data_IF_431575960402
#
_entry.id   IF_431575960402
#
_cell.length_a   1.000
_cell.length_b   1.000
_cell.length_c   1.000
_cell.angle_alpha   90.00
_cell.angle_beta   90.00
_cell.angle_gamma   90.00
#
_symmetry.space_group_name_H-M   'P 1'
#
loop_
_entity.id
_entity.type
_entity.pdbx_description
1 polymer ?
#
# COMPACT_ATOMS: atom_id res chain seq x y z
N UNK A 1 -29.33 -3.70 -3.86
CA UNK A 1 -28.43 -4.70 -4.30
C UNK A 1 -27.94 -6.15 -4.21
N UNK A 2 -28.42 -6.81 -5.29
CA UNK A 2 -28.78 -8.30 -5.28
C UNK A 2 -27.20 -8.94 -4.33
N UNK A 3 -27.31 -9.10 -3.23
CA UNK A 3 -26.21 -9.71 -2.70
C UNK A 3 -25.51 -11.20 -3.02
N UNK A 4 -24.53 -11.08 -4.14
CA UNK A 4 -23.99 -12.10 -4.67
C UNK A 4 -23.37 -13.16 -3.74
N UNK A 5 -23.11 -14.04 -3.35
CA UNK A 5 -22.63 -14.84 -2.12
C UNK A 5 -20.97 -15.34 -3.27
N UNK A 6 -20.25 -14.34 -2.33
CA UNK A 6 -18.81 -15.04 -3.01
C UNK A 6 -18.09 -16.22 -2.40
N UNK A 7 -17.40 -16.75 -3.30
CA UNK A 7 -16.93 -18.45 -3.02
C UNK A 7 -15.46 -18.55 -2.46
N UNK A 8 -15.16 -17.11 -2.03
CA UNK A 8 -13.99 -17.03 -1.22
C UNK A 8 -13.71 -16.00 -0.64
N UNK A 9 -12.93 -15.97 0.37
CA UNK A 9 -12.37 -14.66 1.43
C UNK A 9 -11.68 -13.89 -0.07
N UNK A 10 -10.92 -14.19 -1.03
CA UNK A 10 -10.00 -13.47 -1.95
C UNK A 10 -11.04 -12.72 -3.42
N UNK A 11 -12.57 -13.30 -3.22
CA UNK A 11 -12.89 -12.77 -4.26
C UNK A 11 -13.68 -11.29 -3.28
N UNK A 12 -13.31 -11.26 -1.98
CA UNK A 12 -13.86 -9.85 -1.58
C UNK A 12 -12.92 -9.07 -1.51
N UNK A 13 -11.41 -9.31 -2.11
CA UNK A 13 -10.24 -8.34 -2.41
C UNK A 13 -11.06 -7.03 -3.27
N UNK A 14 -10.25 -6.13 -2.64
CA UNK A 14 -10.58 -4.68 -3.77
C UNK A 14 -12.59 -4.45 -3.62
N UNK A 15 -13.00 -3.65 -4.73
CA UNK A 15 -13.97 -2.80 -4.23
C UNK A 15 -14.38 -2.12 -3.07
N UNK A 16 -13.27 -1.69 -2.61
CA UNK A 16 -12.91 -0.88 -1.47
C UNK A 16 -13.93 0.70 -1.78
N UNK A 17 -14.55 0.79 -0.39
CA UNK A 17 -15.75 2.37 -0.20
C UNK A 17 -14.65 3.39 -0.65
N UNK A 18 -15.18 4.51 -1.18
CA UNK A 18 -14.55 5.72 -0.77
C UNK A 18 -15.37 6.82 -0.15
N UNK A 19 -14.53 7.69 0.58
CA UNK A 19 -15.42 8.42 1.76
C UNK A 19 -15.13 9.56 1.38
N UNK A 20 -16.19 10.79 1.19
CA UNK A 20 -15.75 12.22 1.67
C UNK A 20 -15.05 12.56 2.77
N UNK A 21 -13.66 13.57 3.06
CA UNK A 21 -13.44 13.91 4.06
C UNK A 21 -14.31 15.29 4.71
N UNK A 22 -14.79 15.69 5.78
CA UNK A 22 -15.85 16.58 5.94
C UNK A 22 -14.93 17.72 7.06
N UNK A 23 -14.62 17.60 7.86
CA UNK A 23 -14.22 18.37 8.94
C UNK A 23 -12.39 18.70 8.50
N UNK A 24 -11.13 17.61 8.14
CA UNK A 24 -10.27 18.10 8.30
C UNK A 24 -9.62 19.32 6.87
N UNK A 25 -10.54 19.21 5.46
CA UNK A 25 -10.38 20.17 4.90
C UNK A 25 -10.91 21.75 5.16
N UNK A 26 -10.25 22.81 4.47
CA UNK A 26 -10.33 23.76 4.37
C UNK A 26 -11.41 24.49 3.79
N UNK A 27 -12.47 25.34 4.30
CA UNK A 27 -13.83 25.84 3.59
C UNK A 27 -12.71 26.18 2.68
N UNK A 28 -13.82 26.39 0.69
CA UNK A 28 -13.66 26.58 -0.25
C UNK A 28 -12.42 25.54 -0.73
N UNK A 29 -11.69 24.95 -0.31
CA UNK A 29 -11.19 23.77 -0.91
C UNK A 29 -12.12 22.89 -1.90
N UNK A 30 -10.90 21.89 -2.64
CA UNK A 30 -11.25 20.99 -3.50
C UNK A 30 -12.36 20.34 -2.73
N UNK A 31 -13.39 18.74 -3.30
CA UNK A 31 -13.75 17.87 -2.50
C UNK A 31 -12.41 16.62 -1.98
N UNK A 32 -12.15 16.44 -1.06
CA UNK A 32 -11.15 15.26 -0.74
C UNK A 32 -12.22 14.01 -1.47
N UNK A 33 -12.26 12.45 -1.42
CA UNK A 33 -12.42 11.72 -1.29
C UNK A 33 -11.52 10.99 -0.89
N UNK A 34 -11.47 9.53 0.19
CA UNK A 34 -10.60 8.90 0.96
C UNK A 34 -10.92 7.01 0.02
N UNK A 35 -10.12 6.79 -0.32
CA UNK A 35 -9.87 5.41 -1.41
C UNK A 35 -9.86 4.51 0.17
N UNK A 36 -10.22 3.78 0.77
CA UNK A 36 -10.15 2.99 1.78
C UNK A 36 -9.69 1.66 2.08
N UNK A 37 -8.46 1.33 1.59
CA UNK A 37 -7.97 0.00 1.46
C UNK A 37 -8.13 -0.43 2.44
N UNK A 38 -7.87 -0.32 4.31
CA UNK A 38 -8.03 -0.63 5.23
C UNK A 38 -9.75 -2.07 4.86
N UNK A 39 -10.50 -1.76 4.00
CA UNK A 39 -11.36 -3.11 4.00
C UNK A 39 -11.56 -4.29 3.15
N UNK A 40 -9.94 -3.79 2.65
CA UNK A 40 -9.70 -5.28 2.35
C UNK A 40 -9.87 -6.42 3.50
N UNK A 41 -10.12 -7.71 2.92
CA UNK A 41 -10.21 -8.62 4.20
C UNK A 41 -8.73 -8.86 4.88
N UNK A 42 -7.59 -8.64 4.34
CA UNK A 42 -6.58 -8.55 5.02
C UNK A 42 -5.70 -6.83 5.48
N UNK A 43 -6.84 -6.21 5.97
CA UNK A 43 -6.95 -4.78 5.89
C UNK A 43 -6.35 -3.71 5.50
N UNK A 44 -5.71 -3.95 4.49
CA UNK A 44 -4.58 -3.06 3.57
C UNK A 44 -4.53 -3.90 1.77
N UNK A 45 -4.16 -2.25 1.68
CA UNK A 45 -4.07 -2.58 0.09
C UNK A 45 -3.19 -3.49 -0.84
N UNK A 46 -2.52 -4.34 0.27
CA UNK A 46 -1.28 -5.57 -0.19
C UNK A 46 -1.71 -6.41 -0.58
N UNK A 47 -3.38 -6.89 0.07
CA UNK A 47 -3.91 -8.00 -0.80
C UNK A 47 -4.16 -7.70 -2.18
N UNK A 48 -4.17 -6.89 -2.78
CA UNK A 48 -4.92 -6.71 -3.87
C UNK A 48 -3.38 -7.35 -5.02
N UNK A 49 -2.22 -6.89 -4.54
CA UNK A 49 -1.32 -6.75 -5.44
C UNK A 49 -0.52 -8.76 -4.68
N UNK A 50 -0.63 -9.26 -3.46
CA UNK A 50 -0.53 -10.56 -3.46
C UNK A 50 -1.44 -11.21 -3.95
N UNK A 51 -2.72 -11.28 -4.22
CA UNK A 51 -3.80 -11.86 -5.24
C UNK A 51 -3.16 -11.77 -6.50
N UNK A 52 -2.76 -10.48 -7.03
CA UNK A 52 -2.64 -10.84 -8.80
C UNK A 52 -1.27 -11.21 -8.81
N UNK A 53 0.32 -11.20 -8.08
CA UNK A 53 1.60 -11.56 -8.12
C UNK A 53 1.20 -13.46 -8.05
N UNK A 54 0.80 -14.08 -7.48
CA UNK A 54 0.33 -15.11 -7.52
C UNK A 54 -0.59 -15.66 -8.28
N UNK A 55 -1.48 -15.22 -8.71
CA UNK A 55 -2.82 -15.74 -9.97
C UNK A 55 -1.96 -15.58 -11.30
N UNK A 56 -1.30 -14.77 -11.13
CA UNK A 56 0.20 -14.22 -12.69
C UNK A 56 1.03 -15.52 -12.76
N UNK A 57 1.50 -15.85 -11.71
CA UNK A 57 2.25 -16.42 -11.62
C UNK A 57 1.66 -18.26 -11.83
N UNK A 58 0.80 -18.32 -11.36
CA UNK A 58 0.00 -19.22 -11.30
C UNK A 58 -0.52 -19.46 -13.39
N UNK A 59 -0.94 -18.70 -13.44
CA UNK A 59 -1.66 -18.37 -14.95
C UNK A 59 -0.21 -18.93 -16.06
N UNK A 60 1.21 -18.10 -15.50
CA UNK A 60 2.10 -18.62 -16.43
C UNK A 60 3.19 -19.80 -16.71
N UNK A 61 2.30 -20.46 -14.80
CA UNK A 61 2.66 -21.82 -14.87
C UNK A 61 3.89 -22.05 -13.78
N UNK A 62 4.40 -20.71 -13.62
CA UNK A 62 5.83 -20.36 -12.82
C UNK A 62 5.50 -21.10 -11.42
N UNK A 63 4.33 -20.89 -10.64
CA UNK A 63 3.40 -21.24 -9.57
C UNK A 63 2.58 -22.66 -9.45
N UNK A 64 3.13 -23.79 -8.95
CA UNK A 64 2.52 -24.80 -9.13
C UNK A 64 1.68 -24.90 -7.66
N UNK A 65 0.60 -26.05 -8.08
CA UNK A 65 -0.07 -26.44 -6.97
C UNK A 65 0.77 -27.02 -5.41
N UNK A 66 0.87 -26.81 -4.42
CA UNK A 66 1.74 -27.15 -3.27
C UNK A 66 3.10 -26.69 -3.36
N UNK A 67 3.67 -25.55 -4.02
CA UNK A 67 4.63 -24.69 -4.24
C UNK A 67 4.58 -23.87 -2.76
N UNK A 68 6.17 -23.07 -3.00
CA UNK A 68 6.47 -22.58 -1.67
C UNK A 68 6.11 -21.11 -1.95
N UNK A 69 5.51 -19.61 -1.54
CA UNK A 69 5.99 -18.47 -2.06
C UNK A 69 7.27 -18.32 -0.61
N UNK A 70 8.05 -17.13 -1.34
CA UNK A 70 9.04 -16.80 -0.48
C UNK A 70 8.69 -15.01 -0.73
N UNK A 71 8.75 -14.66 0.14
CA UNK A 71 8.78 -13.06 0.33
C UNK A 71 9.85 -12.13 1.28
N UNK A 72 10.75 -11.49 1.27
CA UNK A 72 10.86 -10.60 2.00
C UNK A 72 10.76 -9.32 2.51
N UNK A 73 9.54 -9.30 3.81
CA UNK A 73 9.01 -9.26 3.97
C UNK A 73 7.96 -8.84 5.63
N UNK A 74 8.14 -7.95 6.38
CA UNK A 74 7.24 -7.78 7.73
C UNK A 74 6.28 -7.04 7.95
N UNK A 75 5.31 -6.30 6.40
CA UNK A 75 4.56 -5.87 6.33
C UNK A 75 3.30 -6.38 6.01
N UNK A 76 2.39 -4.83 5.70
CA UNK A 76 1.14 -5.40 5.06
C UNK A 76 1.32 -6.35 4.09
N UNK A 77 2.32 -6.66 2.63
CA UNK A 77 2.78 -7.56 1.56
C UNK A 77 2.42 -9.29 2.68
N UNK A 78 3.15 -9.30 3.48
CA UNK A 78 3.41 -10.50 4.14
C UNK A 78 1.92 -11.04 4.70
N UNK A 79 1.50 -10.07 5.05
CA UNK A 79 0.02 -10.46 5.45
C UNK A 79 -0.99 -11.05 4.25
N UNK A 80 -0.86 -10.48 2.98
CA UNK A 80 -1.55 -10.36 1.83
C UNK A 80 -0.98 -12.02 1.33
N UNK A 81 0.05 -12.27 1.20
CA UNK A 81 0.28 -13.09 0.72
C UNK A 81 0.05 -14.29 1.55
N UNK A 82 0.15 -14.12 2.87
CA UNK A 82 -0.01 -15.69 3.93
C UNK A 82 -1.23 -15.72 3.67
N UNK A 83 -2.81 -14.77 3.30
CA UNK A 83 -4.00 -15.14 3.38
C UNK A 83 -3.86 -16.06 1.92
N UNK A 84 -3.49 -15.35 0.67
CA UNK A 84 -3.23 -16.12 -0.33
C UNK A 84 -3.03 -17.42 -0.21
N UNK A 85 -1.77 -17.77 0.37
CA UNK A 85 -1.43 -18.61 0.26
C UNK A 85 -2.35 -19.64 0.86
N UNK A 86 -2.95 -19.26 2.30
CA UNK A 86 -3.78 -20.13 2.85
C UNK A 86 -5.06 -20.80 2.32
N UNK A 87 -5.31 -19.58 1.30
CA UNK A 87 -6.62 -20.19 0.52
C UNK A 87 -6.16 -20.94 -0.70
N UNK A 88 -4.83 -20.25 -1.13
CA UNK A 88 -5.02 -21.57 -2.01
C UNK A 88 -4.05 -22.48 -2.20
N UNK A 89 -3.69 -22.76 -0.89
CA UNK A 89 -2.61 -24.03 -0.27
C UNK A 89 -1.63 -24.02 -0.94
N UNK A 90 -0.66 -23.14 -0.73
CA UNK A 90 0.50 -22.97 -0.87
C UNK A 90 1.41 -22.61 0.85
N UNK A 91 2.51 -23.09 0.70
CA UNK A 91 3.56 -22.60 1.61
C UNK A 91 3.91 -21.03 1.68
N UNK A 92 3.79 -20.49 2.65
CA UNK A 92 4.23 -19.08 2.87
C UNK A 92 5.11 -18.90 3.67
N UNK A 93 6.55 -18.51 3.15
CA UNK A 93 8.17 -18.28 4.24
C UNK A 93 8.30 -16.87 3.81
N UNK A 94 8.11 -16.34 5.14
CA UNK A 94 8.50 -14.70 4.51
C UNK A 94 9.81 -14.50 6.06
N UNK A 95 10.60 -14.06 5.22
CA UNK A 95 11.91 -13.44 5.94
C UNK A 95 11.67 -11.94 6.25
N UNK A 96 12.07 -11.24 7.89
CA UNK A 96 12.41 -10.63 8.26
C UNK A 96 13.39 -10.12 9.35
N UNK A 97 13.69 -8.86 9.86
CA UNK A 97 14.69 -9.09 11.03
C UNK A 97 13.99 -9.19 12.16
N UNK A 98 14.71 -9.48 12.91
CA UNK A 98 14.12 -10.21 14.38
C UNK A 98 13.53 -8.67 15.52
N UNK A 99 13.65 -7.54 14.99
CA UNK A 99 13.60 -6.34 15.27
C UNK A 99 11.71 -6.29 15.31
N UNK A 100 11.13 -7.13 14.39
CA UNK A 100 9.77 -6.46 13.86
C UNK A 100 9.23 -6.61 15.04
N UNK A 101 8.32 -6.40 15.43
CA UNK A 101 6.91 -6.39 16.48
C UNK A 101 6.35 -7.41 16.52
N UNK A 102 5.76 -8.30 17.84
CA UNK A 102 5.12 -9.66 17.70
C UNK A 102 4.31 -9.75 17.68
N UNK A 103 3.43 -8.70 17.50
CA UNK A 103 1.93 -8.77 16.90
C UNK A 103 2.11 -8.60 15.40
N UNK A 104 3.02 -8.52 14.32
CA UNK A 104 3.16 -8.39 13.12
C UNK A 104 3.38 -10.22 12.84
N UNK A 105 4.24 -10.63 13.92
CA UNK A 105 4.58 -12.38 13.53
C UNK A 105 3.14 -13.16 14.08
N UNK A 106 2.66 -12.75 15.01
CA UNK A 106 1.36 -13.68 15.38
C UNK A 106 0.21 -13.24 14.62
N UNK A 107 0.06 -12.43 14.42
CA UNK A 107 -0.50 -12.40 12.30
C UNK A 107 -0.32 -13.38 11.62
N UNK A 108 0.97 -13.21 10.94
CA UNK A 108 1.61 -13.75 10.00
C UNK A 108 1.47 -15.00 10.04
N UNK A 109 1.81 -15.89 11.29
CA UNK A 109 1.91 -16.96 11.84
C UNK A 109 0.53 -17.28 12.35
N UNK A 110 -0.58 -16.78 12.19
CA UNK A 110 -2.17 -17.20 12.48
C UNK A 110 -2.86 -17.37 10.97
N UNK A 111 -2.14 -17.11 9.84
CA UNK A 111 -2.41 -17.55 8.46
C UNK A 111 -2.01 -18.95 8.10
N UNK A 112 -0.96 -19.79 8.83
CA UNK A 112 0.05 -20.37 8.71
C UNK A 112 1.78 -20.34 8.15
N UNK A 113 1.57 -18.85 7.92
CA UNK A 113 3.44 -18.36 7.51
C UNK A 113 4.53 -18.61 8.48
N UNK A 114 5.10 -19.25 7.70
CA UNK A 114 6.82 -19.50 8.75
C UNK A 114 7.73 -18.16 8.54
N UNK A 115 7.73 -17.72 9.52
CA UNK A 115 8.74 -16.77 9.99
C UNK A 115 10.27 -17.37 9.74
N UNK A 116 11.10 -16.79 9.41
CA UNK A 116 12.30 -16.36 8.75
C UNK A 116 13.30 -15.39 9.46
N UNK A 117 13.44 -15.77 10.99
CA UNK A 117 14.01 -14.17 11.33
C UNK A 117 15.49 -14.01 10.76
N UNK A 118 15.60 -12.63 10.83
CA UNK A 118 16.93 -12.46 9.94
C UNK A 118 17.84 -11.95 11.26
N UNK A 119 18.87 -11.54 11.47
CA UNK A 119 20.07 -10.57 12.29
C UNK A 119 19.32 -8.78 12.47
N UNK A 120 18.65 -8.39 13.54
CA UNK A 120 18.50 -6.79 13.06
C UNK A 120 19.41 -6.02 12.76
N UNK A 121 20.69 -6.17 12.94
CA UNK A 121 21.85 -5.27 12.38
C UNK A 121 22.10 -5.39 11.03
N UNK A 122 21.58 -6.46 10.02
CA UNK A 122 21.62 -6.47 8.65
C UNK A 122 20.14 -5.87 8.20
N UNK A 123 18.84 -5.54 9.01
CA UNK A 123 17.90 -4.95 8.19
C UNK A 123 17.29 -5.66 7.49
N UNK A 124 17.01 -4.87 6.58
CA UNK A 124 16.04 -6.05 5.61
C UNK A 124 17.03 -5.92 4.18
N UNK A 125 18.14 -5.84 4.02
CA UNK A 125 19.16 -6.25 3.27
C UNK A 125 19.51 -7.95 3.22
N UNK A 126 20.06 -8.13 4.49
CA UNK A 126 19.80 -9.64 5.47
C UNK A 126 18.48 -10.58 4.68
N UNK A 127 17.56 -9.87 5.17
CA UNK A 127 16.30 -10.09 4.97
C UNK A 127 15.76 -10.63 3.20
N UNK A 128 16.24 -9.93 2.54
CA UNK A 128 16.20 -10.13 1.36
C UNK A 128 17.34 -11.46 1.00
N UNK A 129 18.87 -10.89 1.22
CA UNK A 129 20.05 -11.95 0.88
C UNK A 129 19.20 -13.36 1.51
N UNK A 130 18.86 -13.49 2.72
CA UNK A 130 17.94 -15.05 2.81
C UNK A 130 16.77 -15.62 2.31
N UNK A 131 15.71 -14.47 1.89
CA UNK A 131 14.75 -14.87 0.82
C UNK A 131 15.76 -15.82 -0.46
N UNK A 132 16.50 -14.60 -1.04
CA UNK A 132 17.23 -15.75 -1.66
C UNK A 132 17.92 -16.94 -1.75
N UNK A 133 18.47 -17.51 -1.10
CA UNK A 133 18.80 -18.00 -0.47
C UNK A 133 18.11 -19.26 -0.82
N UNK A 134 17.16 -18.67 0.25
CA UNK A 134 15.76 -19.81 0.26
C UNK A 134 15.33 -20.59 -0.94
N UNK A 135 14.93 -19.37 -2.12
CA UNK A 135 14.67 -19.83 -3.51
C UNK A 135 15.46 -20.19 -4.26
N UNK A 136 17.04 -20.22 -3.98
CA UNK A 136 18.05 -20.69 -4.62
C UNK A 136 18.29 -22.65 -4.51
N UNK A 137 17.75 -22.67 -3.43
CA UNK A 137 17.89 -23.72 -2.96
C UNK A 137 16.81 -24.95 -2.47
N UNK A 138 16.22 -24.23 -2.59
CA UNK A 138 14.21 -24.71 -2.60
C UNK A 138 13.90 -25.12 -3.97
N UNK A 139 13.33 -26.88 -4.25
CA UNK A 139 12.90 -26.70 -5.29
C UNK A 139 11.26 -26.26 -5.47
N UNK A 140 10.83 -26.14 -6.62
CA UNK A 140 9.61 -25.13 -6.38
C UNK A 140 9.07 -23.92 -5.91
N UNK A 141 9.90 -22.88 -5.17
CA UNK A 141 9.93 -21.90 -4.70
C UNK A 141 9.96 -20.56 -5.44
N UNK A 142 8.75 -19.67 -5.18
CA UNK A 142 8.87 -18.76 -6.15
C UNK A 142 8.74 -17.09 -5.29
N UNK A 143 9.07 -16.48 -5.90
CA UNK A 143 9.09 -15.02 -5.28
C UNK A 143 8.53 -13.60 -5.65
N UNK A 144 7.84 -13.32 -5.14
CA UNK A 144 6.69 -12.27 -6.03
C UNK A 144 7.00 -11.16 -6.11
N UNK A 145 8.44 -10.76 -5.51
CA UNK A 145 9.42 -9.61 -5.33
C UNK A 145 8.40 -8.17 -5.69
N UNK A 146 7.93 -7.31 -4.77
CA UNK A 146 6.75 -6.62 -4.92
C UNK A 146 7.45 -5.12 -5.77
N UNK A 147 8.35 -4.72 -5.38
CA UNK A 147 9.44 -3.83 -6.11
C UNK A 147 9.36 -3.89 -7.51
N UNK A 148 9.93 -4.68 -8.10
CA UNK A 148 9.63 -5.06 -9.19
C UNK A 148 8.48 -6.11 -10.63
N UNK A 149 8.22 -6.40 -9.80
CA UNK A 149 7.21 -7.58 -10.66
C UNK A 149 6.20 -6.71 -11.08
N UNK A 150 5.93 -6.77 -12.05
CA UNK A 150 4.83 -5.50 -13.17
C UNK A 150 3.28 -6.11 -12.70
N UNK A 151 3.17 -7.23 -12.26
CA UNK A 151 2.19 -7.45 -11.66
C UNK A 151 1.68 -6.61 -10.53
N UNK A 152 2.38 -6.18 -9.88
CA UNK A 152 1.75 -5.32 -8.76
C UNK A 152 0.91 -3.94 -9.17
N UNK A 153 1.67 -3.15 -10.05
CA UNK A 153 0.77 -1.95 -10.72
C UNK A 153 -0.22 -2.42 -11.92
N UNK A 154 0.33 -3.46 -12.56
CA UNK A 154 -1.23 -3.88 -13.12
C UNK A 154 -2.43 -4.53 -12.78
N UNK A 155 -2.23 -5.24 -11.20
CA UNK A 155 -3.99 -4.82 -10.39
C UNK A 155 -4.39 -3.69 -9.73
N UNK A 156 -3.57 -2.65 -9.91
CA UNK A 156 -3.87 -1.41 -9.47
C UNK A 156 -4.51 -0.69 -10.92
N UNK A 157 -3.98 -1.14 -12.35
CA UNK A 157 -5.03 -0.61 -13.42
C UNK A 157 -6.05 -1.37 -13.23
N UNK A 158 -6.25 -2.70 -12.96
CA UNK A 158 -7.41 -3.38 -13.54
C UNK A 158 -8.40 -2.82 -12.60
N UNK A 159 -8.27 -3.20 -11.28
CA UNK A 159 -9.27 -2.31 -10.47
C UNK A 159 -8.98 -1.20 -9.70
N UNK A 160 -8.22 -1.00 -9.09
CA UNK A 160 -8.21 0.34 -7.96
C UNK A 160 -8.26 1.48 -8.85
N UNK A 161 -7.73 1.81 -9.97
CA UNK A 161 -8.42 2.88 -10.97
C UNK A 161 -9.62 2.65 -11.02
N UNK A 162 -10.32 1.71 -11.99
CA UNK A 162 -11.35 1.59 -12.43
C UNK A 162 -12.45 1.94 -11.54
N UNK A 163 -12.31 1.36 -10.08
CA UNK A 163 -13.33 1.98 -9.19
C UNK A 163 -13.41 3.06 -9.16
N UNK A 164 -12.07 3.89 -8.55
CA UNK A 164 -11.95 5.29 -8.62
C UNK A 164 -12.94 6.10 -9.70
N UNK A 165 -12.54 5.54 -10.52
CA UNK A 165 -13.05 6.55 -12.30
C UNK A 165 -14.34 6.19 -11.89
N UNK A 166 -14.95 5.00 -11.62
CA UNK A 166 -16.50 4.80 -11.28
C UNK A 166 -17.38 5.32 -9.99
N UNK A 167 -16.53 5.34 -9.29
CA UNK A 167 -16.85 6.26 -7.74
C UNK A 167 -16.88 7.34 -7.85
N UNK A 168 -16.44 8.22 -9.05
CA UNK A 168 -16.31 9.63 -9.03
C UNK A 168 -17.05 10.10 -10.21
N UNK A 169 -17.61 9.55 -11.35
CA UNK A 169 -18.40 9.34 -12.61
C UNK A 169 -17.19 10.28 -13.56
N UNK A 170 -15.88 9.85 -13.27
CA UNK A 170 -14.85 10.37 -14.08
C UNK A 170 -14.23 11.78 -13.91
N UNK A 171 -14.68 12.35 -12.77
CA UNK A 171 -14.85 14.05 -12.61
C UNK A 171 -13.31 14.26 -11.12
N UNK A 172 -12.37 12.97 -11.30
CA UNK A 172 -11.54 12.98 -10.40
C UNK A 172 -10.51 14.36 -11.31
N UNK A 173 -9.62 14.85 -10.40
CA UNK A 173 -9.10 16.16 -11.41
C UNK A 173 -7.57 16.29 -10.39
N UNK A 174 -7.20 14.98 -9.15
CA UNK A 174 -5.64 14.92 -8.80
C UNK A 174 -6.29 13.70 -8.22
N UNK A 175 -5.23 12.75 -8.24
CA UNK A 175 -5.09 11.22 -7.15
C UNK A 175 -3.70 11.83 -6.89
N UNK A 176 -3.76 11.78 -5.41
CA UNK A 176 -2.25 11.96 -4.25
C UNK A 176 -2.36 10.24 -3.75
N UNK A 177 -1.31 9.59 -3.45
CA UNK A 177 -0.95 8.65 -2.56
C UNK A 177 0.62 8.79 -2.33
N UNK A 178 0.84 7.97 -1.35
CA UNK A 178 2.03 7.49 -0.84
C UNK A 178 2.59 6.65 -1.64
N UNK A 179 4.18 6.57 -1.82
CA UNK A 179 4.85 5.78 -2.64
C UNK A 179 6.02 4.91 -1.74
N UNK A 180 4.80 3.37 -1.61
CA UNK A 180 5.85 2.62 -0.87
C UNK A 180 6.63 1.64 -2.23
N UNK A 181 5.86 0.75 -3.03
CA UNK A 181 6.37 -0.08 -4.08
C UNK A 181 6.29 1.16 -5.06
N UNK A 182 5.28 1.84 -5.43
CA UNK A 182 5.21 2.72 -6.36
C UNK A 182 3.94 1.98 -7.30
N UNK A 183 3.65 0.65 -6.94
CA UNK A 183 1.92 0.18 -7.73
C UNK A 183 1.32 0.82 -7.62
N UNK A 184 1.09 1.12 -6.97
CA UNK A 184 -0.18 1.81 -6.48
C UNK A 184 -0.43 2.74 -7.52
N UNK A 185 0.53 3.90 -7.24
CA UNK A 185 0.73 5.67 -8.00
C UNK A 185 1.10 5.21 -9.75
N UNK A 186 1.62 4.28 -9.91
CA UNK A 186 1.68 3.79 -10.93
C UNK A 186 0.64 3.17 -11.93
N UNK A 187 -0.28 2.70 -10.98
CA UNK A 187 -0.97 1.73 -11.82
C UNK A 187 -2.42 2.97 -12.09
N UNK A 188 -2.19 3.46 -11.00
CA UNK A 188 -3.86 4.52 -11.26
C UNK A 188 -3.35 5.23 -11.98
N UNK A 189 -2.41 6.01 -11.72
CA UNK A 189 -1.81 7.34 -12.43
C UNK A 189 -1.89 6.81 -14.29
N UNK A 190 -1.54 6.20 -14.00
CA UNK A 190 -1.75 5.89 -15.97
C UNK A 190 -2.49 5.66 -16.45
N UNK A 191 -3.75 5.24 -15.56
CA UNK A 191 -5.09 4.84 -16.16
C UNK A 191 -6.03 6.26 -16.27
N UNK A 192 -5.87 7.03 -15.33
CA UNK A 192 -6.25 8.13 -15.20
C UNK A 192 -5.61 9.66 -16.10
N UNK A 193 -4.44 9.47 -16.42
CA UNK A 193 -3.65 9.82 -17.32
C UNK A 193 -4.19 9.77 -19.04
N UNK A 194 -4.42 8.20 -19.01
CA UNK A 194 -5.32 8.08 -20.25
C UNK A 194 -6.78 8.17 -20.49
N UNK A 195 -7.61 8.99 -18.98
CA UNK A 195 -8.50 8.97 -19.01
C UNK A 195 -8.71 10.68 -19.74
N UNK A 196 -7.69 11.50 -19.01
CA UNK A 196 -7.65 12.79 -18.64
C UNK A 196 -6.25 13.40 -18.84
N UNK A 197 -5.60 13.64 -19.69
CA UNK A 197 -4.27 13.96 -19.28
C UNK A 197 -3.92 14.97 -18.32
N UNK A 198 -5.18 15.79 -17.83
CA UNK A 198 -5.45 17.06 -16.95
C UNK A 198 -5.03 16.69 -15.68
N UNK A 199 -5.61 15.55 -15.01
CA UNK A 199 -5.61 14.64 -13.91
C UNK A 199 -4.07 14.93 -12.98
N UNK A 200 -4.23 15.52 -12.31
CA UNK A 200 -3.02 15.48 -11.24
C UNK A 200 -2.87 14.31 -10.60
N UNK A 201 -1.65 13.54 -10.80
CA UNK A 201 -0.72 12.58 -10.31
C UNK A 201 0.24 12.98 -9.47
N UNK A 202 -0.52 13.10 -7.78
CA UNK A 202 0.80 13.29 -6.91
C UNK A 202 1.16 12.52 -6.20
N UNK A 203 2.54 12.12 -6.04
CA UNK A 203 3.42 11.52 -5.03
C UNK A 203 3.74 11.98 -3.35
N UNK A 204 3.47 10.97 -2.48
CA UNK A 204 4.43 11.60 -1.14
C UNK A 204 5.37 10.77 -0.70
N UNK A 205 6.03 11.34 -0.14
CA UNK A 205 7.30 10.26 0.37
C UNK A 205 7.34 11.28 1.55
N UNK A 206 8.33 10.46 2.48
CA UNK A 206 8.71 11.34 3.85
C UNK A 206 10.23 12.24 3.62
N UNK A 207 9.72 13.24 4.36
CA UNK A 207 10.87 14.28 3.74
C UNK A 207 12.18 13.97 4.74
N UNK A 208 12.23 13.09 5.51
CA UNK A 208 13.79 12.58 6.21
C UNK A 208 14.30 11.08 5.00
N UNK A 209 13.67 10.67 4.30
CA UNK A 209 14.01 9.48 3.02
C UNK A 209 13.13 10.11 1.95
N UNK A 210 13.66 11.48 1.21
CA UNK A 210 13.14 11.86 0.00
C UNK A 210 14.01 11.74 -1.30
N UNK A 211 14.05 10.49 -1.18
CA UNK A 211 14.93 9.58 -2.74
C UNK A 211 14.00 10.22 -4.25
N UNK A 212 12.74 10.21 -3.99
CA UNK A 212 11.92 10.74 -5.18
C UNK A 212 12.13 12.10 -6.10
N UNK A 213 12.62 13.42 -4.54
CA UNK A 213 13.19 14.47 -4.90
C UNK A 213 14.11 15.15 -5.25
N UNK A 214 15.46 13.37 -5.15
CA UNK A 214 16.62 13.69 -5.50
C UNK A 214 17.97 13.88 -4.13
N UNK A 215 16.65 13.89 -3.23
CA UNK A 215 17.74 13.34 -1.70
C UNK A 215 18.58 11.79 -1.81
N UNK A 216 18.87 11.87 -0.17
CA UNK A 216 19.19 10.36 0.07
C UNK A 216 17.94 9.56 0.67
N UNK A 217 18.19 8.52 0.96
CA UNK A 217 17.59 7.56 2.05
C UNK A 217 18.18 7.86 3.29
N UNK A 218 16.90 7.59 4.28
CA UNK A 218 17.32 8.00 5.61
C UNK A 218 16.10 7.48 6.43
N UNK A 219 16.29 7.72 7.60
CA UNK A 219 15.06 6.93 8.99
C UNK A 219 14.02 7.61 8.93
N UNK A 220 12.89 6.98 9.14
CA UNK A 220 11.64 7.89 9.05
C UNK A 220 10.84 6.70 9.93
N UNK A 221 9.16 7.62 10.30
CA UNK A 221 8.45 7.08 10.88
C UNK A 221 7.13 6.56 9.96
N UNK A 222 7.12 7.14 8.86
CA UNK A 222 5.91 6.62 8.27
C UNK A 222 5.86 4.97 7.20
N UNK A 223 5.46 4.58 8.28
CA UNK A 223 5.09 2.81 7.69
C UNK A 223 4.76 2.82 6.77
N UNK A 224 5.34 2.00 5.54
CA UNK A 224 4.37 1.68 4.31
C UNK A 224 4.77 2.23 2.72
N UNK A 225 5.51 4.01 3.21
CA UNK A 225 6.23 4.52 2.08
C UNK A 225 7.51 4.44 2.53
N UNK A 226 8.28 5.27 1.31
CA UNK A 226 9.81 6.02 1.52
C UNK A 226 10.66 4.86 1.73
N UNK A 227 11.02 3.57 0.16
CA UNK A 227 11.50 2.55 0.48
C UNK A 227 13.32 3.10 0.63
N UNK A 228 13.76 4.05 0.70
CA UNK A 228 15.19 4.37 0.56
C UNK A 228 15.65 4.21 -0.98
N UNK A 229 15.30 3.75 -1.81
CA UNK A 229 15.15 3.63 -3.17
C UNK A 229 13.91 3.75 -4.38
N UNK A 230 14.51 3.78 -5.39
CA UNK A 230 13.41 4.05 -6.55
C UNK A 230 12.68 3.14 -7.09
N UNK A 231 12.07 1.99 -6.88
CA UNK A 231 11.13 0.94 -6.70
C UNK A 231 11.20 1.00 -8.58
N UNK A 232 11.57 0.15 -8.97
CA UNK A 232 11.32 -0.24 -10.05
C UNK A 232 9.86 -0.47 -11.41
N UNK A 233 9.16 -0.81 -10.43
CA UNK A 233 7.57 -0.77 -10.72
C UNK A 233 7.14 0.64 -10.63
N UNK A 234 7.89 1.81 -10.31
CA UNK A 234 7.37 3.39 -10.32
C UNK A 234 7.54 4.11 -11.50
N UNK A 235 6.30 4.37 -11.86
CA UNK A 235 6.10 5.23 -13.54
C UNK A 235 6.62 6.78 -12.83
N UNK A 236 7.72 7.29 -12.99
CA UNK A 236 7.80 8.67 -12.64
C UNK A 236 7.65 9.22 -14.05
N UNK A 237 7.18 9.22 -14.80
CA UNK A 237 6.46 9.91 -16.14
C UNK A 237 5.18 10.61 -15.98
N UNK A 238 4.73 9.89 -14.95
CA UNK A 238 2.79 10.12 -14.73
C UNK A 238 3.17 10.79 -13.47
N UNK A 239 4.01 11.80 -12.69
CA UNK A 239 4.05 12.18 -11.73
C UNK A 239 4.05 13.65 -11.95
N UNK A 240 3.03 14.40 -11.69
CA UNK A 240 3.03 15.69 -12.09
C UNK A 240 3.76 16.92 -10.22
N UNK A 241 3.48 15.93 -9.29
CA UNK A 241 4.19 16.82 -8.11
C UNK A 241 5.10 15.52 -7.39
N UNK A 242 5.54 16.29 -6.32
CA UNK A 242 5.91 15.05 -5.10
C UNK A 242 5.78 15.94 -4.02
N UNK A 243 5.32 15.11 -3.01
CA UNK A 243 5.47 16.50 -1.76
C UNK A 243 5.90 15.24 -0.69
N UNK A 244 6.87 16.23 -0.16
CA UNK A 244 7.61 15.64 1.17
C UNK A 244 6.64 15.68 2.56
N UNK A 245 6.41 14.91 3.19
CA UNK A 245 5.95 15.00 4.51
C UNK A 245 6.68 14.60 5.69
N UNK A 246 6.66 15.32 6.70
CA UNK A 246 7.54 15.70 7.90
C UNK A 246 6.71 14.26 8.48
N UNK A 247 7.30 13.58 9.35
CA UNK A 247 7.34 12.22 10.26
C UNK A 247 5.77 12.43 10.84
N UNK A 248 6.45 13.95 12.37
CA UNK A 248 5.41 14.30 13.04
C UNK A 248 4.01 14.71 12.72
N UNK A 249 4.03 15.31 11.22
CA UNK A 249 3.19 16.14 10.67
C UNK A 249 2.07 15.18 10.11
N UNK A 250 2.73 13.60 9.63
CA UNK A 250 2.12 13.12 9.06
C UNK A 250 0.94 11.93 10.35
N UNK A 251 2.03 12.10 11.69
CA UNK A 251 1.35 11.44 12.72
C UNK A 251 -0.10 12.24 12.89
N UNK A 252 -0.03 13.85 13.58
CA UNK A 252 -0.88 14.55 13.86
C UNK A 252 -2.18 14.35 13.18
N UNK A 253 -1.76 14.21 11.34
CA UNK A 253 -3.18 14.40 10.22
C UNK A 253 -3.59 12.99 10.98
N UNK A 254 -3.36 11.81 11.13
CA UNK A 254 -3.64 10.53 11.48
C UNK A 254 -4.53 10.37 12.94
N UNK A 255 -4.22 11.00 13.65
CA UNK A 255 -5.13 11.48 14.94
C UNK A 255 -6.01 12.38 14.57
N UNK A 256 -6.06 13.24 13.38
CA UNK A 256 -7.06 13.75 13.33
C UNK A 256 -8.08 13.04 12.42
N UNK A 257 -7.49 12.33 11.49
CA UNK A 257 -8.40 11.49 11.08
C UNK A 257 -9.71 10.89 11.49
N UNK A 258 -8.87 10.07 12.69
CA UNK A 258 -9.41 9.57 13.34
C UNK A 258 -10.54 10.19 14.72
N UNK A 259 -9.82 11.73 15.34
CA UNK A 259 -10.75 12.32 16.18
C UNK A 259 -12.04 13.67 15.22
N UNK A 260 -11.37 13.74 13.88
CA UNK A 260 -12.15 14.60 13.13
C UNK A 260 -13.44 14.18 12.21
N UNK A 261 -12.80 12.87 11.83
CA UNK A 261 -13.40 12.38 10.40
C UNK A 261 -13.84 10.44 11.14
N UNK A 262 -14.09 10.17 11.82
CA UNK A 262 -14.28 8.71 12.27
C UNK A 262 -12.89 7.84 11.65
N UNK A 263 -12.42 8.10 11.15
CA UNK A 263 -11.38 7.15 10.28
C UNK A 263 -9.82 6.58 10.95
N UNK A 264 -10.12 5.79 11.23
CA UNK A 264 -8.84 5.20 11.93
C UNK A 264 -8.07 4.39 11.21
N UNK A 265 -6.93 5.59 10.51
CA UNK A 265 -6.45 4.57 9.61
C UNK A 265 -4.63 5.18 9.86
N UNK A 266 -3.62 4.22 9.15
CA UNK A 266 -2.18 4.19 9.66
C UNK A 266 -1.71 5.54 8.96
N UNK A 267 -0.45 5.59 9.77
CA UNK A 267 0.59 7.31 9.28
C UNK A 267 0.93 7.52 8.33
N UNK A 268 0.77 6.42 7.17
CA UNK A 268 0.91 6.47 5.67
C UNK A 268 -0.60 7.39 4.72
N UNK A 269 -1.19 6.93 5.75
CA UNK A 269 -3.06 7.67 5.25
C UNK A 269 -2.71 9.17 5.61
N UNK A 270 -2.07 9.61 6.99
CA UNK A 270 -2.18 10.63 7.67
C UNK A 270 -1.38 11.79 6.42
N UNK A 271 -0.18 11.12 6.18
CA UNK A 271 0.87 11.76 4.95
C UNK A 271 0.08 11.93 3.63
N UNK A 272 -0.38 10.66 3.18
CA UNK A 272 -1.30 11.09 1.79
C UNK A 272 -2.41 12.42 2.12
N UNK A 273 -2.89 12.35 3.37
CA UNK A 273 -4.28 13.24 3.12
C UNK A 273 -3.59 14.72 3.88
N UNK A 274 -2.61 15.06 4.25
CA UNK A 274 -1.59 16.03 4.00
C UNK A 274 -1.30 16.38 2.73
N UNK A 275 -1.01 15.51 2.34
CA UNK A 275 -0.78 16.10 0.57
C UNK A 275 -1.73 16.54 -0.37
N UNK A 276 -3.35 15.39 0.24
CA UNK A 276 -4.14 15.76 -0.53
C UNK A 276 -4.99 16.92 0.09
N UNK A 277 -4.60 17.97 1.16
CA UNK A 277 -5.14 19.19 1.85
C UNK A 277 -4.47 20.33 1.12
N UNK A 278 -3.49 20.41 0.80
CA UNK A 278 -2.21 21.25 -0.13
C UNK A 278 -2.78 21.24 -1.35
N UNK A 279 -3.10 20.26 -2.18
CA UNK A 279 -3.70 20.00 -3.51
C UNK A 279 -5.22 20.69 -3.84
N UNK A 280 -6.33 20.17 -2.92
CA UNK A 280 -7.34 20.29 -2.83
C UNK A 280 -7.21 21.91 -2.52
N UNK A 281 -6.60 22.15 -2.16
CA UNK A 281 -6.28 24.17 -1.47
C UNK A 281 -6.17 24.84 -2.59
N UNK A 282 -5.09 24.43 -3.51
CA UNK A 282 -4.47 24.77 -4.75
C UNK A 282 -5.74 24.68 -5.95
N UNK A 283 -6.25 23.40 -5.82
CA UNK A 283 -7.21 23.14 -6.83
C UNK A 283 -8.88 24.13 -6.78
N UNK A 284 -9.36 24.43 -5.49
CA UNK A 284 -10.15 24.91 -5.02
C UNK A 284 -11.89 24.38 -4.94
N UNK A 285 -12.97 24.83 -5.26
CA UNK A 285 -14.19 24.49 -5.01
C UNK A 285 -14.08 23.86 -6.62
N UNK A 286 -15.46 22.59 -6.26
CA UNK A 286 -16.08 21.79 -7.81
C UNK A 286 -14.33 21.11 -7.94
N UNK A 287 -13.81 21.15 -7.27
CA UNK A 287 -12.83 20.04 -8.24
C UNK A 287 -12.79 18.97 -6.88
N UNK A 288 -12.24 18.11 -7.90
CA UNK A 288 -12.16 16.59 -6.65
C UNK A 288 -10.56 15.93 -6.56
N UNK A 289 -10.42 15.53 -5.62
CA UNK A 289 -9.00 15.32 -5.06
C UNK A 289 -9.73 13.87 -4.19
N UNK A 290 -8.43 12.81 -4.99
CA UNK A 290 -8.79 11.39 -4.74
C UNK A 290 -7.33 11.06 -3.77
N UNK A 291 -7.33 10.48 -2.61
CA UNK A 291 -6.24 9.88 -1.70
C UNK A 291 -6.65 8.60 -1.60
N UNK A 292 -5.68 8.11 -1.66
CA UNK A 292 -5.66 6.30 -0.88
C UNK A 292 -5.32 6.51 0.40
N UNK A 293 -6.10 5.37 1.45
CA UNK A 293 -5.75 5.34 2.74
C UNK A 293 -5.37 3.50 2.88
N UNK A 294 -4.00 3.31 3.10
CA UNK A 294 -3.48 2.31 2.54
C UNK A 294 -3.82 0.99 3.71
N UNK A 295 -4.57 1.35 4.70
CA UNK A 295 -4.68 0.11 6.17
C UNK A 295 -4.95 1.13 7.12
N UNK A 296 -5.84 0.03 8.22
CA UNK A 296 -6.21 0.57 9.37
C UNK A 296 -5.19 0.94 10.48
N UNK A 297 -5.12 1.77 11.40
CA UNK A 297 -4.56 2.60 12.82
C UNK A 297 -4.30 1.04 13.10
N UNK A 298 -4.98 0.21 13.54
CA UNK A 298 -4.69 -1.22 14.45
C UNK A 298 -3.75 -1.65 14.22
N UNK A 299 -3.15 -1.53 13.37
CA UNK A 299 -2.03 -2.33 12.57
C UNK A 299 -0.79 -1.89 13.49
N UNK A 300 -0.63 -0.58 14.17
CA UNK A 300 0.05 0.31 15.11
C UNK A 300 -0.03 0.58 16.47
N UNK A 301 -1.22 -0.06 17.34
CA UNK A 301 -1.39 0.46 18.36
C UNK A 301 0.00 -0.13 19.47
N UNK A 302 0.84 -1.35 18.87
CA UNK A 302 1.95 -1.27 19.63
C UNK A 302 3.26 -0.48 19.71
N UNK A 303 2.98 0.36 18.32
CA UNK A 303 3.79 1.52 18.19
C UNK A 303 4.07 2.44 19.27
N UNK A 304 5.03 2.46 20.40
CA UNK A 304 4.65 3.46 21.48
C UNK A 304 4.64 5.14 20.60
N UNK A 305 4.82 5.57 19.63
CA UNK A 305 4.38 6.89 18.99
C UNK A 305 2.60 7.27 18.95
N UNK A 306 2.14 6.11 18.47
CA UNK A 306 0.77 6.30 18.06
C UNK A 306 -0.66 6.33 18.98
N UNK A 307 -0.13 5.94 20.32
CA UNK A 307 -1.44 6.42 21.33
C UNK A 307 -1.36 7.21 22.34
N UNK A 308 0.12 7.85 22.58
CA UNK A 308 0.50 8.35 23.47
C UNK A 308 0.05 10.01 23.63
N UNK A 309 -0.96 10.51 24.49
CA UNK A 309 -1.76 11.16 24.31
C UNK A 309 -0.94 12.93 24.89
#
# INVERSE_FOLDING_TARGET
MSHKLDASILNLIGNTPMVKLAKVPEKNSANIYAKLEMFNPGGSVKDRIALNMVEQAEKKGILKAGSTIVEPTSGNTGIGLAIVGAVKGYKVILTMPESMSQERIQILQSFGATIMLTSAKAGMVGAVEKAREIVATMKDAFMPQQFMNPDNPAMHRKTTAKEILKDTDGTVDAFVAGVGTGGTLTGVGEVLKKHNPKIKIVAIEPKNSNVLSGGKPGPHLIQGIGAGFVPEVLNREIIDEVIMVDDHEAYQMAKRLSREEGIFAGISSGAACLGALQVAKVLGLNKTVVTLFPDSGERYLSMEPYFNV
#
